data_IF_729396705981
#
_entry.id   IF_729396705981
#
_cell.length_a   1.000
_cell.length_b   1.000
_cell.length_c   1.000
_cell.angle_alpha   90.00
_cell.angle_beta   90.00
_cell.angle_gamma   90.00
#
_symmetry.space_group_name_H-M   'P 1'
#
loop_
_entity.id
_entity.type
_entity.pdbx_description
1 polymer ?
#
# COMPACT_ATOMS: atom_id res chain seq x y z
N UNK A 1 12.42 12.02 11.40
CA UNK A 1 10.67 12.50 10.47
C UNK A 1 10.18 11.17 10.35
N UNK A 2 9.38 10.34 11.12
CA UNK A 2 9.25 9.04 11.06
C UNK A 2 7.87 8.98 10.34
N UNK A 3 8.34 7.80 9.03
CA UNK A 3 6.79 7.16 8.16
C UNK A 3 5.74 6.97 9.38
N UNK A 4 4.90 7.78 8.95
CA UNK A 4 3.35 7.34 9.81
C UNK A 4 3.01 6.28 9.00
N UNK A 5 3.02 4.81 9.63
CA UNK A 5 2.45 3.55 8.74
C UNK A 5 1.24 3.70 8.96
N UNK A 6 -0.19 3.02 8.31
CA UNK A 6 -1.32 2.56 8.75
C UNK A 6 -1.54 1.81 9.72
N UNK A 7 -2.31 2.05 10.75
CA UNK A 7 -2.50 0.93 11.91
C UNK A 7 -3.32 -0.74 11.26
N UNK A 8 -3.49 -0.29 10.25
CA UNK A 8 -4.46 -1.53 9.65
C UNK A 8 -4.48 -1.49 8.28
N UNK A 9 -5.11 -2.88 7.55
CA UNK A 9 -4.90 -2.97 6.58
C UNK A 9 -6.31 -2.46 5.66
N UNK A 10 -7.17 -2.22 6.48
CA UNK A 10 -8.43 -1.04 6.29
C UNK A 10 -7.98 0.28 6.26
N UNK A 11 -6.96 0.32 6.98
CA UNK A 11 -6.51 2.37 7.04
C UNK A 11 -5.84 2.36 5.57
N UNK A 12 -5.09 0.95 5.01
CA UNK A 12 -4.30 1.33 3.97
C UNK A 12 -5.03 1.07 3.11
N UNK A 13 -5.99 0.57 3.23
CA UNK A 13 -6.78 1.13 1.50
C UNK A 13 -7.65 2.23 2.07
N UNK A 14 -8.15 2.62 2.98
CA UNK A 14 -9.02 4.29 3.04
C UNK A 14 -7.84 4.78 2.64
N UNK A 15 -6.40 5.15 2.66
CA UNK A 15 -5.56 6.12 2.86
C UNK A 15 -5.38 5.67 0.82
N UNK A 16 -5.13 4.22 0.60
CA UNK A 16 -5.29 4.13 -1.08
C UNK A 16 -6.10 4.79 -1.72
N UNK A 17 -7.65 4.63 -1.22
CA UNK A 17 -8.68 5.51 -1.79
C UNK A 17 -9.02 6.60 -2.04
N UNK A 18 -8.63 7.04 -0.88
CA UNK A 18 -8.66 9.04 -0.55
C UNK A 18 -7.51 9.53 -1.69
N UNK A 19 -6.69 8.92 -1.84
CA UNK A 19 -5.36 9.02 -2.54
C UNK A 19 -5.86 8.68 -4.53
N UNK A 20 -6.83 8.32 -4.72
CA UNK A 20 -7.35 8.17 -5.92
C UNK A 20 -6.62 6.40 -6.33
N UNK A 21 -6.10 5.95 -5.62
CA UNK A 21 -5.46 4.64 -6.05
C UNK A 21 -6.80 3.60 -6.17
N UNK A 22 -6.55 2.85 -6.99
CA UNK A 22 -7.40 1.07 -7.06
C UNK A 22 -6.54 0.46 -6.05
N UNK A 23 -7.23 -0.37 -5.22
CA UNK A 23 -6.66 -1.60 -4.43
C UNK A 23 -7.28 -2.62 -3.69
N UNK A 24 -7.22 -3.47 -4.26
CA UNK A 24 -7.61 -4.32 -3.89
C UNK A 24 -7.25 -4.53 -2.44
N UNK A 25 -8.24 -5.71 -1.38
CA UNK A 25 -7.66 -6.32 -0.04
C UNK A 25 -5.70 -6.71 -0.24
N UNK A 26 -5.60 -7.82 -1.07
CA UNK A 26 -4.77 -8.32 -1.74
C UNK A 26 -3.44 -7.37 -1.30
N UNK A 27 -3.39 -6.31 -2.04
CA UNK A 27 -2.86 -5.00 -2.56
C UNK A 27 -2.48 -4.68 -1.24
N UNK A 28 -3.40 -3.81 -0.34
CA UNK A 28 -3.37 -3.15 0.66
C UNK A 28 -2.65 -3.96 1.90
N UNK A 29 -2.86 -5.21 1.90
CA UNK A 29 -2.18 -6.33 2.79
C UNK A 29 -1.10 -6.56 2.65
N UNK A 30 -0.40 -6.34 1.19
CA UNK A 30 1.07 -6.76 1.30
C UNK A 30 1.99 -5.37 1.33
N UNK A 31 1.03 -4.35 0.88
CA UNK A 31 1.67 -2.60 1.34
C UNK A 31 1.70 -2.66 2.77
N UNK A 32 1.17 -2.63 3.10
CA UNK A 32 0.79 -3.01 4.71
C UNK A 32 2.18 -3.46 5.87
N UNK A 33 2.14 -4.77 5.02
CA UNK A 33 3.21 -5.78 5.56
C UNK A 33 4.44 -5.21 5.66
N UNK A 34 4.80 -4.95 4.23
CA UNK A 34 6.05 -4.18 3.47
C UNK A 34 6.62 -3.20 4.10
N UNK A 35 5.89 -1.91 4.72
CA UNK A 35 5.82 -0.93 5.36
C UNK A 35 6.06 -1.41 6.59
N UNK A 36 5.29 -2.34 7.70
CA UNK A 36 5.35 -2.42 8.73
C UNK A 36 6.97 -3.05 9.58
N UNK A 37 7.19 -4.48 8.54
CA UNK A 37 8.30 -4.80 8.07
C UNK A 37 9.48 -4.27 7.82
N UNK A 38 9.65 -3.37 7.64
CA UNK A 38 10.56 -2.08 6.75
C UNK A 38 11.41 -3.18 5.59
N UNK A 39 10.45 -3.84 4.92
CA UNK A 39 10.76 -4.79 3.77
C UNK A 39 10.67 -4.37 2.33
N UNK A 40 11.47 -4.16 1.33
CA UNK A 40 11.61 -4.05 -0.08
C UNK A 40 10.32 -4.38 -0.30
N UNK A 41 9.11 -4.10 -1.52
CA UNK A 41 7.84 -4.50 -2.06
C UNK A 41 8.32 -4.35 -3.42
N UNK A 42 8.29 -5.38 -4.40
CA UNK A 42 8.56 -5.29 -5.88
C UNK A 42 6.81 -4.98 -6.27
N UNK A 43 6.67 -4.51 -7.27
CA UNK A 43 5.67 -4.36 -7.90
C UNK A 43 5.61 -4.26 -9.46
N UNK A 44 4.98 -5.73 -10.02
CA UNK A 44 4.95 -5.95 -11.06
C UNK A 44 3.79 -5.52 -11.80
N UNK A 45 3.32 -5.37 -13.28
CA UNK A 45 2.35 -4.43 -14.00
C UNK A 45 2.96 -3.98 -15.53
N UNK A 46 1.97 -3.27 -16.41
CA UNK A 46 2.35 -2.46 -16.94
C UNK A 46 2.71 -1.37 -16.93
N UNK A 47 3.10 -0.67 -17.83
CA UNK A 47 3.60 1.27 -17.79
C UNK A 47 2.04 2.07 -17.59
N UNK A 48 2.12 2.69 -16.68
CA UNK A 48 0.82 3.70 -16.52
C UNK A 48 -0.13 3.03 -15.35
N UNK A 49 0.13 1.76 -15.00
CA UNK A 49 -1.27 1.38 -13.82
C UNK A 49 -0.70 2.10 -12.54
N UNK A 50 0.10 2.98 -11.78
CA UNK A 50 0.08 3.19 -10.59
C UNK A 50 1.04 2.52 -9.76
N UNK A 51 2.30 1.81 -10.31
CA UNK A 51 2.89 1.41 -9.23
C UNK A 51 3.65 2.54 -8.23
#
# INVERSE_FOLDING_TARGET
MGIDIPASIDETLTLLSESHYIADRSLATTLYLSLKMGKPLFLEGEAGVGK
#
